data_IF_019725509754
#
_entry.id   IF_019725509754
#
_cell.length_a   1.000
_cell.length_b   1.000
_cell.length_c   1.000
_cell.angle_alpha   90.00
_cell.angle_beta   90.00
_cell.angle_gamma   90.00
#
_symmetry.space_group_name_H-M   'P 1'
#
loop_
_entity.id
_entity.type
_entity.pdbx_description
1 polymer ?
#
# COMPACT_ATOMS: atom_id res chain seq x y z
N UNK A 1 -3.15 -9.72 -11.91
CA UNK A 1 -2.48 -8.61 -11.25
C UNK A 1 -1.33 -7.60 -12.29
N UNK A 2 -0.18 -8.20 -12.44
CA UNK A 2 0.39 -6.63 -13.30
C UNK A 2 -0.47 -6.42 -14.65
N UNK A 3 -1.33 -7.14 -15.22
CA UNK A 3 -1.91 -6.89 -16.49
C UNK A 3 -2.92 -5.73 -15.86
N UNK A 4 -3.60 -6.07 -14.95
CA UNK A 4 -4.85 -5.01 -14.71
C UNK A 4 -3.93 -3.76 -14.46
N UNK A 5 -3.04 -3.94 -12.94
CA UNK A 5 -2.81 -2.74 -12.77
C UNK A 5 -1.40 -1.55 -13.83
N UNK A 6 -1.02 -2.40 -14.81
CA UNK A 6 -0.60 -1.67 -15.96
C UNK A 6 -1.56 -1.04 -16.46
N UNK A 7 -2.78 -1.56 -17.18
CA UNK A 7 -4.32 -1.12 -17.95
C UNK A 7 -4.50 0.17 -17.11
N UNK A 8 -4.82 0.40 -16.17
CA UNK A 8 -5.14 1.28 -15.35
C UNK A 8 -4.07 2.57 -14.98
N UNK A 9 -2.92 1.94 -14.86
CA UNK A 9 -1.89 3.06 -14.91
C UNK A 9 -1.82 3.89 -15.98
N UNK A 10 -1.94 3.20 -17.44
CA UNK A 10 -1.72 3.87 -19.14
C UNK A 10 -3.37 4.53 -19.26
N UNK A 11 -4.48 3.57 -18.85
CA UNK A 11 -5.18 4.35 -18.76
C UNK A 11 -5.49 5.97 -18.11
N UNK A 12 -4.34 6.39 -16.62
CA UNK A 12 -4.65 7.62 -15.74
C UNK A 12 -3.69 8.44 -16.51
N UNK A 13 -2.90 7.55 -17.22
CA UNK A 13 -1.60 8.68 -17.80
C UNK A 13 -1.86 9.12 -19.07
N UNK A 14 -2.96 8.57 -20.02
CA UNK A 14 -3.63 9.01 -20.64
C UNK A 14 -4.69 10.02 -20.55
N UNK A 15 -5.73 10.01 -19.59
CA UNK A 15 -6.36 10.56 -18.69
C UNK A 15 -5.49 12.10 -18.22
N UNK A 16 -4.81 11.92 -17.66
CA UNK A 16 -3.64 13.33 -17.02
C UNK A 16 -3.54 14.01 -19.13
N UNK A 17 -3.21 13.78 -19.81
CA UNK A 17 -2.57 13.70 -21.14
C UNK A 17 -3.65 14.68 -21.92
N UNK A 18 -5.11 14.51 -21.44
CA UNK A 18 -6.29 15.02 -21.89
C UNK A 18 -6.77 14.13 -23.01
N UNK A 19 -6.28 13.15 -22.43
CA UNK A 19 -6.77 12.36 -24.11
C UNK A 19 -7.77 10.77 -23.31
N UNK A 20 -8.76 10.94 -23.59
CA UNK A 20 -10.03 9.95 -23.27
C UNK A 20 -9.97 8.46 -24.11
N UNK A 21 -8.73 7.55 -23.12
CA UNK A 21 -8.44 6.35 -24.02
C UNK A 21 -8.63 5.46 -22.84
N UNK A 22 -9.29 4.52 -23.12
CA UNK A 22 -9.26 3.37 -21.48
C UNK A 22 -8.53 1.99 -22.29
N UNK A 23 -7.55 1.95 -21.69
CA UNK A 23 -6.61 0.62 -21.68
C UNK A 23 -7.33 -0.70 -21.08
N UNK A 24 -7.28 -1.73 -21.66
CA UNK A 24 -7.78 -2.78 -20.79
C UNK A 24 -7.43 -3.86 -20.73
N UNK A 25 -7.09 -4.64 -19.77
CA UNK A 25 -6.49 -5.55 -19.36
C UNK A 25 -6.70 -6.86 -20.00
N UNK A 26 -5.63 -7.76 -20.49
CA UNK A 26 -5.67 -8.54 -21.78
C UNK A 26 -6.88 -10.05 -21.17
N UNK A 27 -6.18 -10.68 -20.34
CA UNK A 27 -7.05 -11.69 -19.55
C UNK A 27 -8.68 -11.52 -18.70
N UNK A 28 -9.40 -12.07 -18.80
CA UNK A 28 -10.84 -11.77 -18.23
C UNK A 28 -10.74 -11.95 -16.86
N UNK A 29 -9.67 -12.79 -16.11
CA UNK A 29 -9.53 -12.20 -14.75
C UNK A 29 -8.94 -10.83 -14.26
N UNK A 30 -8.02 -10.55 -15.15
CA UNK A 30 -7.31 -9.34 -15.03
C UNK A 30 -7.89 -7.86 -15.40
N UNK A 31 -9.15 -8.37 -16.20
CA UNK A 31 -9.94 -7.23 -16.48
C UNK A 31 -11.33 -6.47 -15.49
N UNK A 32 -11.43 -7.88 -14.49
CA UNK A 32 -12.24 -7.86 -13.53
C UNK A 32 -11.44 -6.71 -12.20
N UNK A 33 -10.77 -7.43 -11.70
CA UNK A 33 -9.81 -6.80 -11.07
C UNK A 33 -9.24 -5.73 -11.58
N UNK A 34 -9.03 -5.10 -12.37
CA UNK A 34 -8.99 -4.32 -13.07
C UNK A 34 -10.09 -2.49 -12.65
N UNK A 35 -11.39 -3.59 -13.09
CA UNK A 35 -12.78 -2.67 -12.82
C UNK A 35 -12.65 -2.75 -11.40
N UNK A 36 -12.22 -4.02 -10.35
CA UNK A 36 -12.42 -3.49 -9.12
C UNK A 36 -11.60 -2.44 -8.22
N UNK A 37 -10.37 -2.18 -8.95
CA UNK A 37 -9.44 -1.21 -8.75
C UNK A 37 -9.94 0.71 -9.20
N UNK A 38 -10.43 0.57 -10.51
CA UNK A 38 -10.75 1.41 -10.70
C UNK A 38 -12.18 2.27 -9.65
N UNK A 39 -13.10 1.33 -9.91
CA UNK A 39 -14.08 1.41 -8.60
C UNK A 39 -13.27 2.10 -7.06
N UNK A 40 -12.47 0.80 -6.71
CA UNK A 40 -11.82 1.55 -5.57
C UNK A 40 -11.11 2.98 -5.53
N UNK A 41 -10.42 3.05 -6.60
CA UNK A 41 -9.88 4.32 -7.08
C UNK A 41 -10.59 5.64 -7.37
N UNK A 42 -11.86 5.58 -7.73
CA UNK A 42 -12.94 6.25 -7.53
C UNK A 42 -13.19 6.76 -6.75
N UNK A 43 -14.07 6.01 -5.86
CA UNK A 43 -14.57 6.23 -4.21
C UNK A 43 -13.40 6.57 -3.54
N UNK A 44 -11.35 6.69 -3.70
CA UNK A 44 -10.72 7.28 -2.86
C UNK A 44 -10.54 9.03 -3.80
N UNK A 45 -10.34 9.09 -4.49
CA UNK A 45 -10.78 10.16 -5.14
C UNK A 45 -11.74 11.21 -4.58
N UNK A 46 -13.02 10.40 -4.70
CA UNK A 46 -14.21 11.48 -3.95
C UNK A 46 -13.89 11.50 -2.75
N UNK A 47 -12.95 11.07 -1.91
CA UNK A 47 -13.06 11.02 -0.67
C UNK A 47 -12.16 12.04 -0.06
N UNK A 48 -10.93 12.33 -1.26
CA UNK A 48 -9.56 12.92 -1.17
C UNK A 48 -10.12 14.49 -1.26
N UNK A 49 -9.08 15.11 -0.01
CA UNK A 49 -9.25 16.92 0.06
C UNK A 49 -8.17 17.73 -1.02
N UNK A 50 -7.51 16.58 -1.96
CA UNK A 50 -6.09 16.87 -2.56
C UNK A 50 -6.28 16.08 -3.77
N UNK A 51 -5.32 16.64 -4.94
CA UNK A 51 -5.84 16.20 -5.98
C UNK A 51 -4.25 14.74 -5.84
N UNK A 52 -4.51 13.15 -6.06
CA UNK A 52 -3.43 12.11 -5.99
C UNK A 52 -3.24 11.67 -7.17
N UNK A 53 -3.90 11.73 -8.04
CA UNK A 53 -3.60 11.22 -9.87
C UNK A 53 -2.19 11.03 -9.80
N UNK A 54 -1.41 11.95 -9.73
CA UNK A 54 0.51 11.48 -9.52
C UNK A 54 1.09 10.27 -8.56
N UNK A 55 0.29 10.41 -7.69
CA UNK A 55 0.99 9.40 -6.64
C UNK A 55 0.45 7.93 -6.93
N UNK A 56 -1.43 8.04 -7.69
CA UNK A 56 -1.69 6.76 -7.60
C UNK A 56 -1.00 6.17 -8.93
N UNK A 57 -0.69 7.07 -9.74
CA UNK A 57 0.28 6.05 -10.87
C UNK A 57 1.49 5.88 -10.77
N UNK A 58 2.15 6.23 -9.84
CA UNK A 58 3.45 6.13 -9.46
C UNK A 58 3.13 4.80 -8.90
N UNK A 59 2.37 4.75 -7.66
CA UNK A 59 1.84 3.82 -6.73
C UNK A 59 1.32 2.53 -7.95
N UNK A 60 0.50 2.36 -8.66
CA UNK A 60 0.48 1.49 -9.36
C UNK A 60 1.52 1.13 -10.26
N UNK A 61 2.48 1.76 -10.79
CA UNK A 61 3.38 1.12 -11.62
C UNK A 61 4.43 0.48 -10.91
N UNK A 62 4.86 0.90 -9.87
CA UNK A 62 5.21 0.23 -8.46
C UNK A 62 4.90 -1.51 -7.85
N UNK A 63 3.64 -1.33 -7.68
CA UNK A 63 3.16 -3.04 -8.13
C UNK A 63 3.19 -3.18 -9.14
N UNK A 64 2.96 -2.71 -9.94
CA UNK A 64 2.75 -3.83 -11.58
C UNK A 64 4.10 -4.05 -11.33
N UNK A 65 5.34 -3.69 -11.27
CA UNK A 65 7.18 -3.87 -10.80
C UNK A 65 6.90 -5.08 -10.07
N UNK A 66 6.46 -4.71 -8.75
CA UNK A 66 6.44 -5.61 -8.16
C UNK A 66 5.90 -7.15 -8.18
N UNK A 67 4.60 -7.15 -9.26
CA UNK A 67 3.54 -8.15 -9.49
C UNK A 67 4.70 -8.87 -10.06
N UNK A 68 5.02 -8.11 -11.51
CA UNK A 68 6.09 -8.75 -12.40
C UNK A 68 7.09 -9.90 -11.48
N UNK A 69 7.95 -8.69 -10.25
CA UNK A 69 9.00 -9.15 -9.86
C UNK A 69 8.62 -10.73 -8.80
N UNK A 70 7.22 -10.87 -8.56
CA UNK A 70 6.65 -11.95 -8.09
C UNK A 70 7.08 -12.93 -8.86
N UNK A 71 6.31 -12.42 -9.91
CA UNK A 71 5.70 -13.68 -10.77
C UNK A 71 7.16 -14.39 -11.39
N UNK A 72 8.28 -13.61 -11.14
CA UNK A 72 9.45 -14.23 -12.13
C UNK A 72 10.22 -15.07 -10.59
N UNK A 73 9.81 -14.69 -9.20
CA UNK A 73 10.08 -15.13 -8.10
C UNK A 73 9.56 -16.45 -8.14
N UNK A 74 8.35 -16.62 -8.66
CA UNK A 74 7.34 -17.45 -7.80
C UNK A 74 7.07 -18.17 -9.02
N UNK A 75 7.90 -18.44 -10.42
CA UNK A 75 8.33 -19.09 -11.55
C UNK A 75 8.98 -20.39 -10.89
N UNK A 76 8.77 -20.88 -9.93
CA UNK A 76 9.00 -21.99 -8.63
C UNK A 76 7.95 -22.98 -8.22
N UNK A 77 8.64 -23.64 -7.55
CA UNK A 77 7.28 -25.11 -7.20
C UNK A 77 6.09 -24.06 -6.28
N UNK A 78 5.43 -25.20 -5.91
CA UNK A 78 4.22 -24.93 -4.91
C UNK A 78 4.44 -24.35 -3.57
N UNK A 79 6.17 -24.74 -3.20
CA UNK A 79 6.40 -24.19 -1.83
C UNK A 79 6.99 -22.76 -2.31
N UNK A 80 7.37 -22.36 -3.15
CA UNK A 80 7.69 -21.24 -3.51
C UNK A 80 6.07 -20.12 -3.20
N UNK A 81 5.42 -20.35 -3.83
CA UNK A 81 3.91 -19.75 -4.01
C UNK A 81 3.65 -19.79 -1.99
N UNK A 82 3.74 -21.02 -1.28
CA UNK A 82 3.77 -20.81 -0.02
C UNK A 82 4.40 -20.03 0.80
N UNK A 83 5.85 -19.75 0.58
CA UNK A 83 6.87 -19.07 1.24
C UNK A 83 6.06 -17.64 1.34
N UNK A 84 5.75 -16.93 -0.34
CA UNK A 84 4.80 -16.07 -0.57
C UNK A 84 4.12 -15.67 0.41
N UNK A 85 2.96 -16.42 0.51
CA UNK A 85 1.63 -16.55 1.59
C UNK A 85 2.15 -15.56 2.72
N UNK A 86 3.26 -16.99 2.80
CA UNK A 86 3.85 -16.91 4.37
C UNK A 86 4.49 -15.44 5.04
N UNK A 87 4.88 -14.61 3.77
CA UNK A 87 5.57 -13.09 3.72
C UNK A 87 4.82 -12.61 3.96
N UNK A 88 3.79 -12.47 3.04
CA UNK A 88 2.67 -11.39 2.97
C UNK A 88 1.71 -11.11 4.15
N UNK A 89 1.44 -12.74 4.74
CA UNK A 89 0.90 -12.74 6.20
C UNK A 89 1.54 -11.70 6.98
N UNK A 90 3.20 -12.03 7.00
CA UNK A 90 3.71 -11.78 8.04
C UNK A 90 4.03 -9.90 8.01
N UNK A 91 4.01 -9.58 6.55
CA UNK A 91 4.37 -7.86 6.27
C UNK A 91 2.94 -7.22 6.74
N UNK A 92 1.65 -7.93 6.77
CA UNK A 92 0.73 -7.61 6.74
C UNK A 92 -0.14 -7.38 8.34
N UNK A 93 0.60 -8.62 9.27
CA UNK A 93 0.20 -8.58 10.49
C UNK A 93 1.92 -7.33 11.31
N UNK A 94 2.41 -7.11 10.76
CA UNK A 94 3.57 -6.44 11.03
C UNK A 94 3.41 -4.83 11.13
N UNK A 95 2.79 -4.62 9.75
CA UNK A 95 1.87 -2.94 9.52
C UNK A 95 0.86 -2.91 9.89
N UNK A 96 0.03 -4.17 10.72
CA UNK A 96 -1.09 -3.65 11.30
C UNK A 96 -0.72 -3.94 13.36
N UNK A 97 0.39 -4.01 13.41
CA UNK A 97 0.42 -3.37 14.97
C UNK A 97 0.53 -2.07 15.28
N UNK A 98 -0.15 -2.25 16.04
CA UNK A 98 -0.01 -0.20 16.55
C UNK A 98 1.14 -0.03 17.44
N UNK A 99 2.10 0.73 17.32
CA UNK A 99 3.04 1.33 17.84
C UNK A 99 2.77 1.30 19.36
N UNK A 100 2.63 0.25 20.16
CA UNK A 100 2.77 0.15 21.90
C UNK A 100 4.38 0.79 22.25
N UNK A 101 3.84 2.62 22.36
CA UNK A 101 4.90 2.88 23.56
C UNK A 101 5.01 2.08 24.49
N UNK A 102 5.80 1.47 24.66
CA UNK A 102 6.50 1.02 26.23
C UNK A 102 7.46 1.79 26.64
N UNK A 103 6.59 3.10 27.55
CA UNK A 103 7.98 3.29 28.60
C UNK A 103 6.77 3.25 29.59
N UNK A 104 6.19 2.77 30.54
CA UNK A 104 5.91 2.82 31.95
C UNK A 104 7.19 1.46 32.79
N UNK A 105 8.12 2.23 33.22
CA UNK A 105 9.10 1.77 34.22
C UNK A 105 8.79 2.36 35.47
N UNK A 106 7.71 2.04 36.60
CA UNK A 106 7.54 2.20 37.84
C UNK A 106 8.31 1.92 38.95
N UNK A 107 8.59 2.77 39.94
CA UNK A 107 8.84 2.28 41.35
C UNK A 107 10.26 2.66 41.94
N UNK A 108 10.19 3.34 43.01
CA UNK A 108 10.25 3.37 44.12
C UNK A 108 10.44 4.85 44.44
N UNK A 109 9.88 4.83 45.75
CA UNK A 109 9.97 6.46 46.06
C UNK A 109 10.89 7.00 47.20
N UNK A 110 10.59 8.15 47.65
CA UNK A 110 10.79 8.78 48.72
C UNK A 110 10.29 10.68 48.24
N UNK A 111 9.94 11.16 49.72
CA UNK A 111 9.16 12.46 49.94
C UNK A 111 10.06 13.53 49.49
N UNK A 112 9.74 14.73 49.11
CA UNK A 112 9.29 16.05 49.51
C UNK A 112 10.93 16.80 49.98
N UNK A 113 11.62 17.69 49.45
CA UNK A 113 12.04 18.73 49.87
C UNK A 113 11.84 19.92 48.88
N UNK A 114 10.86 21.18 49.47
CA UNK A 114 11.56 22.47 48.81
C UNK A 114 12.05 23.26 49.04
N UNK A 115 13.22 23.87 48.75
CA UNK A 115 14.45 24.51 48.81
C UNK A 115 14.27 25.81 48.19
N UNK A 116 13.95 27.11 48.56
CA UNK A 116 14.18 28.50 48.00
C UNK A 116 15.12 28.98 48.98
N UNK A 117 16.31 29.70 48.07
CA UNK A 117 16.63 30.79 48.46
C UNK A 117 17.19 31.54 47.29
N UNK A 118 16.87 32.88 46.47
CA UNK A 118 17.31 33.86 47.33
C UNK A 118 17.61 34.59 46.03
N UNK A 119 16.84 36.13 45.47
CA UNK A 119 16.84 37.24 46.17
C UNK A 119 16.09 37.86 45.88
#
# INVERSE_FOLDING_TARGET
MADAVAALAKTLETERRGIIYHHKATSLPAQRLESELKVALDKQRDDAKVPIDKDIVIALRRTEQAARQAKEALAGTDTDYLELIQRVVQDLASKSKPAAQESGQDSSGEPSRLIIPGS
#
